data_IF_965428788155
#
_entry.id   IF_965428788155
#
_cell.length_a   1.000
_cell.length_b   1.000
_cell.length_c   1.000
_cell.angle_alpha   90.00
_cell.angle_beta   90.00
_cell.angle_gamma   90.00
#
_symmetry.space_group_name_H-M   'P 1'
#
loop_
_entity.id
_entity.type
_entity.pdbx_description
1 polymer ?
#
# COMPACT_ATOMS: atom_id res chain seq x y z
N UNK A 1 -7.85 59.48 2.99
CA UNK A 1 -8.01 59.84 1.95
C UNK A 1 -7.53 59.07 0.73
N UNK A 2 -6.37 58.38 0.89
CA UNK A 2 -5.82 57.44 0.32
C UNK A 2 -6.39 56.29 0.52
N UNK A 3 -6.85 55.66 1.29
CA UNK A 3 -7.86 54.56 1.27
C UNK A 3 -8.79 54.50 0.22
N UNK A 4 -9.66 55.52 -0.04
CA UNK A 4 -10.35 54.99 -1.15
C UNK A 4 -9.88 55.32 -2.20
N UNK A 5 -8.66 55.42 -2.66
CA UNK A 5 -8.20 55.25 -3.44
C UNK A 5 -7.97 53.89 -3.88
N UNK A 6 -7.29 52.89 -3.06
CA UNK A 6 -6.96 51.75 -3.20
C UNK A 6 -8.26 51.22 -3.19
N UNK A 7 -9.42 51.64 -2.96
CA UNK A 7 -10.48 50.89 -2.40
C UNK A 7 -11.51 50.63 -3.69
N UNK A 8 -11.16 51.84 -4.69
CA UNK A 8 -11.38 51.92 -6.25
C UNK A 8 -10.42 51.05 -6.99
N UNK A 9 -9.08 50.91 -6.66
CA UNK A 9 -8.42 50.33 -7.19
C UNK A 9 -8.49 48.57 -7.10
N UNK A 10 -9.31 48.33 -5.61
CA UNK A 10 -9.25 47.03 -5.71
C UNK A 10 -10.20 46.61 -6.35
N UNK A 11 -11.75 47.59 -6.08
CA UNK A 11 -13.09 46.86 -7.39
C UNK A 11 -12.96 47.32 -8.67
N UNK A 12 -11.92 47.65 -8.66
CA UNK A 12 -11.36 48.05 -10.51
C UNK A 12 -10.63 46.92 -11.00
N UNK A 13 -9.54 45.93 -9.98
CA UNK A 13 -9.25 44.81 -10.07
C UNK A 13 -9.76 44.07 -10.58
N UNK A 14 -10.35 43.62 -9.10
CA UNK A 14 -11.40 42.45 -9.00
C UNK A 14 -12.43 42.26 -10.17
N UNK A 15 -12.98 43.43 -10.36
CA UNK A 15 -13.93 43.85 -11.89
C UNK A 15 -12.87 42.71 -13.37
N UNK A 16 -12.12 43.51 -13.14
CA UNK A 16 -10.87 42.30 -14.19
C UNK A 16 -10.98 41.00 -14.51
N UNK A 17 -10.28 40.91 -13.10
CA UNK A 17 -9.87 39.62 -12.58
C UNK A 17 -11.35 38.70 -12.90
N UNK A 18 -12.53 39.13 -12.36
CA UNK A 18 -13.90 38.62 -12.27
C UNK A 18 -13.77 38.58 -14.33
N UNK A 19 -13.79 39.47 -14.80
CA UNK A 19 -14.59 39.26 -16.36
C UNK A 19 -13.00 38.41 -16.99
N UNK A 20 -12.13 38.01 -16.06
CA UNK A 20 -11.03 36.95 -17.06
C UNK A 20 -10.98 35.65 -16.40
N UNK A 21 -11.70 35.53 -15.18
CA UNK A 21 -12.52 34.10 -14.80
C UNK A 21 -13.04 33.51 -15.70
N UNK A 22 -14.04 34.77 -15.78
CA UNK A 22 -15.40 34.48 -16.55
C UNK A 22 -15.32 33.83 -17.88
N UNK A 23 -14.11 34.97 -18.62
CA UNK A 23 -13.91 34.39 -19.93
C UNK A 23 -13.35 33.04 -20.18
N UNK A 24 -11.93 32.81 -18.84
CA UNK A 24 -11.72 31.28 -18.72
C UNK A 24 -12.28 30.63 -18.22
N UNK A 25 -13.79 30.69 -17.36
CA UNK A 25 -14.61 30.05 -16.99
C UNK A 25 -16.00 29.91 -18.31
N UNK A 26 -16.27 30.21 -19.21
CA UNK A 26 -16.75 30.32 -20.49
C UNK A 26 -16.05 29.15 -21.35
N UNK A 27 -14.49 29.33 -21.58
CA UNK A 27 -14.22 28.52 -21.90
C UNK A 27 -14.07 27.63 -21.52
N UNK A 28 -13.83 27.28 -20.06
CA UNK A 28 -13.91 26.08 -19.09
C UNK A 28 -15.53 25.78 -18.69
N UNK A 29 -16.01 26.20 -19.42
CA UNK A 29 -17.80 26.24 -19.40
C UNK A 29 -18.04 24.57 -20.23
N UNK A 30 -17.68 24.42 -21.43
CA UNK A 30 -17.59 23.51 -22.35
C UNK A 30 -16.16 22.44 -21.77
N UNK A 31 -15.61 23.28 -21.12
CA UNK A 31 -14.49 21.98 -20.07
C UNK A 31 -14.78 21.92 -18.85
N UNK A 32 -16.00 22.63 -18.12
CA UNK A 32 -16.53 22.22 -17.08
C UNK A 32 -17.76 20.79 -17.18
N UNK A 33 -17.83 20.50 -18.28
CA UNK A 33 -18.84 19.18 -18.66
C UNK A 33 -17.39 18.24 -18.60
N UNK A 34 -16.72 18.48 -19.49
CA UNK A 34 -15.79 17.10 -19.55
C UNK A 34 -15.01 16.86 -18.13
N UNK A 35 -14.69 18.29 -17.34
CA UNK A 35 -13.83 18.59 -16.48
C UNK A 35 -14.28 17.81 -14.86
N UNK A 36 -15.80 17.83 -15.09
CA UNK A 36 -16.50 17.57 -13.94
C UNK A 36 -16.28 15.91 -13.67
N UNK A 37 -16.92 15.35 -15.13
CA UNK A 37 -17.07 14.49 -15.93
C UNK A 37 -15.21 13.30 -15.49
N UNK A 38 -14.35 13.97 -15.79
CA UNK A 38 -12.93 13.98 -15.71
C UNK A 38 -12.93 13.73 -14.30
N UNK A 39 -12.61 14.72 -13.44
CA UNK A 39 -12.47 15.06 -12.32
C UNK A 39 -13.19 13.61 -11.49
N UNK A 40 -14.24 13.70 -11.07
CA UNK A 40 -15.29 12.77 -10.93
C UNK A 40 -14.15 11.52 -11.09
N UNK A 41 -13.88 10.89 -11.82
CA UNK A 41 -13.03 9.76 -12.57
C UNK A 41 -11.65 9.87 -11.61
N UNK A 42 -11.26 11.02 -11.66
CA UNK A 42 -9.92 11.25 -10.83
C UNK A 42 -10.28 11.09 -9.32
N UNK A 43 -11.01 12.10 -8.79
CA UNK A 43 -11.40 11.74 -7.39
C UNK A 43 -11.78 9.73 -6.51
N UNK A 44 -12.70 8.99 -7.71
CA UNK A 44 -13.02 7.92 -7.56
C UNK A 44 -11.69 7.13 -7.30
N UNK A 45 -10.58 7.70 -8.36
CA UNK A 45 -9.18 6.96 -8.42
C UNK A 45 -8.25 7.16 -7.33
N UNK A 46 -8.29 8.18 -6.69
CA UNK A 46 -7.26 8.73 -5.59
C UNK A 46 -8.67 7.91 -3.94
N UNK A 47 -9.23 8.12 -3.88
CA UNK A 47 -10.36 6.99 -3.31
C UNK A 47 -10.10 5.93 -3.28
N UNK A 48 -10.33 5.24 -4.31
CA UNK A 48 -9.12 3.98 -4.60
C UNK A 48 -8.38 3.83 -4.15
N UNK A 49 -7.56 4.48 -4.19
CA UNK A 49 -5.77 4.10 -3.94
C UNK A 49 -6.05 4.13 -2.30
N UNK A 50 -6.24 5.40 -1.70
CA UNK A 50 -6.50 5.88 -0.65
C UNK A 50 -7.06 4.54 0.10
N UNK A 51 -7.85 3.79 -0.08
CA UNK A 51 -8.59 2.88 0.40
C UNK A 51 -7.84 1.87 0.57
N UNK A 52 -7.03 1.24 -0.54
CA UNK A 52 -5.74 0.15 -0.86
C UNK A 52 -5.03 0.28 0.18
N UNK A 53 -4.37 1.46 0.03
CA UNK A 53 -3.09 2.12 1.02
C UNK A 53 -3.59 1.86 2.34
N UNK A 54 -4.38 2.29 2.78
CA UNK A 54 -5.11 1.86 4.24
C UNK A 54 -5.01 0.30 4.53
N UNK A 55 -6.05 -0.06 3.58
CA UNK A 55 -6.43 -1.69 3.73
C UNK A 55 -4.98 -2.69 4.09
N UNK A 56 -3.67 -2.05 2.81
CA UNK A 56 -2.40 -2.86 3.07
C UNK A 56 -1.54 -2.41 4.25
N UNK A 57 -1.72 -1.06 4.68
CA UNK A 57 -1.22 -0.56 6.25
C UNK A 57 -1.78 -1.42 7.31
N UNK A 58 -3.09 -1.89 7.13
CA UNK A 58 -3.99 -2.61 8.17
C UNK A 58 -3.39 -3.70 7.90
N UNK A 59 -3.18 -4.66 7.28
CA UNK A 59 -3.41 -5.82 7.17
C UNK A 59 -1.72 -6.30 7.26
N UNK A 60 -1.16 -5.55 7.26
CA UNK A 60 0.56 -5.19 7.73
C UNK A 60 0.81 -5.59 9.33
N UNK A 61 -0.08 -4.47 10.15
CA UNK A 61 -0.04 -4.34 11.40
C UNK A 61 -0.87 -6.05 11.65
N UNK A 62 -2.02 -6.08 11.58
CA UNK A 62 -2.43 -7.73 11.78
C UNK A 62 -1.32 -9.00 12.00
N UNK A 63 -0.76 -8.61 10.56
CA UNK A 63 0.20 -9.92 10.29
C UNK A 63 1.27 -10.01 11.29
N UNK A 64 1.97 -8.30 11.62
CA UNK A 64 3.21 -8.43 12.54
C UNK A 64 2.78 -8.74 13.70
N UNK A 65 1.01 -8.31 14.31
CA UNK A 65 1.18 -9.03 15.47
C UNK A 65 1.19 -10.92 15.95
N UNK A 66 0.58 -11.21 14.58
CA UNK A 66 0.95 -13.04 14.69
C UNK A 66 1.79 -13.43 14.46
N UNK A 67 2.79 -12.77 13.50
CA UNK A 67 4.20 -13.43 13.47
C UNK A 67 5.40 -13.06 14.51
N UNK A 68 4.64 -12.13 15.53
CA UNK A 68 5.60 -12.22 16.62
C UNK A 68 5.48 -13.05 17.50
N UNK A 69 4.15 -13.94 17.51
CA UNK A 69 3.60 -14.93 18.56
C UNK A 69 3.96 -16.16 17.78
N UNK A 70 4.10 -16.30 16.38
CA UNK A 70 4.56 -17.18 16.03
C UNK A 70 5.86 -17.61 15.93
N UNK A 71 6.71 -16.26 16.19
CA UNK A 71 8.33 -16.09 15.73
C UNK A 71 8.52 -17.14 17.36
N UNK A 72 8.06 -16.97 18.66
CA UNK A 72 7.88 -17.72 19.51
C UNK A 72 7.72 -18.86 19.99
N UNK A 73 6.89 -19.52 19.01
CA UNK A 73 5.93 -20.87 18.68
C UNK A 73 7.43 -21.60 17.79
N UNK A 74 7.35 -21.31 16.98
CA UNK A 74 8.81 -21.55 15.69
C UNK A 74 9.92 -21.99 16.59
N UNK A 75 10.31 -21.03 17.63
CA UNK A 75 11.89 -21.10 18.38
C UNK A 75 11.28 -22.55 19.28
N UNK A 76 10.30 -22.63 20.02
CA UNK A 76 9.73 -23.73 20.55
C UNK A 76 9.72 -25.19 19.60
N UNK A 77 9.05 -24.92 18.71
CA UNK A 77 9.20 -26.38 17.52
C UNK A 77 10.30 -26.40 16.64
N UNK A 78 10.94 -25.82 16.55
CA UNK A 78 12.33 -25.68 15.79
C UNK A 78 13.36 -26.53 16.99
N UNK A 79 13.09 -26.60 18.73
CA UNK A 79 13.67 -27.27 19.83
C UNK A 79 13.48 -28.14 19.72
N UNK A 80 11.70 -28.73 19.27
CA UNK A 80 11.42 -29.93 19.55
C UNK A 80 11.50 -30.74 18.69
N UNK A 81 11.62 -30.22 17.29
CA UNK A 81 11.99 -30.73 16.17
C UNK A 81 14.11 -31.02 16.27
N UNK A 82 14.54 -30.67 16.31
CA UNK A 82 16.05 -30.75 16.25
C UNK A 82 16.30 -31.26 17.64
N UNK A 83 15.63 -31.59 18.91
CA UNK A 83 15.23 -32.56 19.55
C UNK A 83 14.90 -34.17 19.08
N UNK A 84 13.74 -33.83 18.47
CA UNK A 84 13.78 -35.36 17.89
C UNK A 84 14.66 -35.81 16.43
N UNK A 85 15.50 -34.98 16.07
CA UNK A 85 16.50 -35.52 14.92
C UNK A 85 17.66 -36.32 15.42
N UNK A 86 18.43 -37.13 16.65
CA UNK A 86 18.65 -37.83 17.24
C UNK A 86 18.66 -38.97 17.21
N UNK A 87 17.44 -39.92 17.18
CA UNK A 87 17.10 -41.36 16.65
C UNK A 87 17.00 -41.64 15.84
N UNK A 88 16.76 -40.82 14.63
CA UNK A 88 16.69 -41.48 13.17
C UNK A 88 18.25 -42.22 12.02
N UNK A 89 19.36 -42.20 13.32
CA UNK A 89 20.20 -42.20 12.21
C UNK A 89 21.57 -43.32 13.37
N UNK A 90 20.56 -43.76 14.20
CA UNK A 90 20.85 -45.20 14.81
C UNK A 90 20.20 -46.19 14.61
N UNK A 91 20.44 -46.78 13.45
CA UNK A 91 19.96 -48.13 12.84
C UNK A 91 21.19 -48.90 13.32
N UNK A 92 20.57 -50.22 14.21
CA UNK A 92 22.01 -50.97 14.26
C UNK A 92 21.21 -52.34 13.26
N UNK A 93 22.67 -52.74 12.41
CA UNK A 93 22.18 -53.90 11.67
C UNK A 93 21.73 -54.04 10.38
N UNK A 94 22.98 -54.21 9.87
CA UNK A 94 22.85 -55.04 8.62
C UNK A 94 24.66 -55.53 8.58
N UNK A 95 25.21 -56.16 9.07
CA UNK A 95 26.74 -56.34 8.96
C UNK A 95 26.63 -57.74 9.09
N UNK A 96 26.09 -58.51 7.12
CA UNK A 96 25.67 -59.82 7.35
C UNK A 96 26.24 -60.19 5.77
N UNK A 97 27.60 -60.12 5.46
CA UNK A 97 28.56 -60.82 4.82
C UNK A 97 27.97 -61.94 4.24
N UNK A 98 27.88 -62.49 3.16
CA UNK A 98 27.91 -63.81 2.39
C UNK A 98 28.09 -63.70 1.27
N UNK A 99 28.95 -64.06 0.68
CA UNK A 99 29.36 -64.98 -0.82
C UNK A 99 29.47 -64.48 -1.94
N UNK A 100 30.44 -63.51 -2.54
CA UNK A 100 30.96 -63.71 -3.56
C UNK A 100 30.51 -65.33 -4.60
N UNK A 101 29.98 -65.04 -5.54
CA UNK A 101 30.00 -66.06 -6.72
C UNK A 101 31.47 -65.73 -7.90
N UNK A 102 32.26 -66.51 -7.99
CA UNK A 102 33.36 -66.74 -8.74
C UNK A 102 32.43 -67.44 -10.27
N UNK A 103 32.76 -66.30 -11.15
CA UNK A 103 32.77 -67.30 -12.92
C UNK A 103 34.47 -67.41 -13.14
#
# INVERSE_FOLDING_TARGET
MARDYDSQLLESVAVRRRRMRDALLFGAQRARRTADERLGKVFAGIAITAVLCAGCVGWSFIQNMMEKQKAEQQKQQRQEQQYQQPTKTAQPDKTGESTKNPQ
#
